data_IF_001344780197
#
_entry.id   IF_001344780197
#
_cell.length_a   1.000
_cell.length_b   1.000
_cell.length_c   1.000
_cell.angle_alpha   90.00
_cell.angle_beta   90.00
_cell.angle_gamma   90.00
#
_symmetry.space_group_name_H-M   'P 1'
#
loop_
_entity.id
_entity.type
_entity.pdbx_description
1 polymer ?
#
# COMPACT_ATOMS: atom_id res chain seq x y z
N UNK A 1 12.42 -3.56 -10.87
CA UNK A 1 11.09 -3.13 -10.99
C UNK A 1 10.47 -1.68 -11.88
N UNK A 2 9.94 -1.63 -12.10
CA UNK A 2 9.70 0.24 -12.71
C UNK A 2 8.53 0.33 -11.95
N UNK A 3 8.98 1.84 -11.64
CA UNK A 3 7.92 3.08 -9.91
C UNK A 3 6.76 3.67 -11.14
N UNK A 4 5.50 3.77 -11.00
CA UNK A 4 4.90 4.75 -11.45
C UNK A 4 5.13 5.83 -10.66
N UNK A 5 6.15 6.54 -11.43
CA UNK A 5 6.67 8.10 -10.41
C UNK A 5 5.26 9.25 -10.52
N UNK A 6 4.77 9.13 -11.21
CA UNK A 6 3.33 9.87 -11.32
C UNK A 6 2.31 9.54 -10.03
N UNK A 7 2.15 8.42 -10.00
CA UNK A 7 1.21 7.70 -8.92
C UNK A 7 1.63 8.31 -7.27
N UNK A 8 2.91 7.84 -7.19
CA UNK A 8 3.41 7.96 -6.69
C UNK A 8 3.64 9.83 -5.41
N UNK A 9 3.63 10.97 -6.40
CA UNK A 9 3.36 12.23 -6.56
C UNK A 9 2.61 12.22 -5.73
N UNK A 10 1.33 11.98 -6.15
CA UNK A 10 -0.21 12.34 -5.72
C UNK A 10 -0.64 11.53 -4.89
N UNK A 11 -0.06 10.31 -4.82
CA UNK A 11 -0.36 9.49 -3.51
C UNK A 11 0.85 9.08 -2.45
N UNK A 12 1.16 9.77 -2.03
CA UNK A 12 2.67 9.86 -1.34
C UNK A 12 1.88 9.07 0.13
N UNK A 13 2.43 8.18 0.74
CA UNK A 13 1.71 8.32 1.90
C UNK A 13 2.25 9.38 3.23
N UNK A 14 1.01 9.51 4.19
CA UNK A 14 0.82 10.00 4.94
C UNK A 14 2.07 9.98 5.96
N UNK A 15 2.68 11.31 6.63
CA UNK A 15 3.65 10.50 7.69
C UNK A 15 3.38 9.91 9.25
N UNK A 16 2.43 9.97 9.18
CA UNK A 16 1.58 9.05 10.69
C UNK A 16 0.48 8.69 10.13
N UNK A 17 0.57 7.68 9.04
CA UNK A 17 -0.58 7.32 8.50
C UNK A 17 -1.39 5.74 10.06
N UNK A 18 -2.78 6.20 9.93
CA UNK A 18 -3.28 5.24 10.55
C UNK A 18 -3.44 3.57 9.77
N UNK A 19 -3.54 2.28 10.35
CA UNK A 19 -3.65 1.30 9.66
C UNK A 19 -4.28 1.08 8.60
N UNK A 20 -5.81 1.67 8.55
CA UNK A 20 -6.65 1.95 7.67
C UNK A 20 -6.07 2.83 6.33
N UNK A 21 -5.74 3.89 6.57
CA UNK A 21 -5.12 4.66 5.80
C UNK A 21 -3.58 3.96 4.81
N UNK A 22 -3.02 2.99 5.70
CA UNK A 22 -1.58 2.38 5.44
C UNK A 22 -2.39 0.76 4.50
N UNK A 23 -3.30 0.51 4.80
CA UNK A 23 -3.82 -0.71 3.92
C UNK A 23 -4.53 -0.02 2.31
N UNK A 24 -5.10 0.76 2.45
CA UNK A 24 -5.72 1.39 1.56
C UNK A 24 -4.46 2.14 0.40
N UNK A 25 -3.44 2.50 1.46
CA UNK A 25 -2.77 3.56 0.16
C UNK A 25 -1.82 2.00 -0.60
N UNK A 26 -1.49 0.73 0.11
CA UNK A 26 -1.13 -0.56 -0.02
C UNK A 26 -1.93 -0.96 -1.34
N UNK A 27 -3.25 -1.08 -0.97
CA UNK A 27 -3.95 -1.59 -1.81
C UNK A 27 -4.35 -1.08 -3.60
N UNK A 28 -4.32 0.49 -3.44
CA UNK A 28 -3.99 1.27 -4.60
C UNK A 28 -2.38 0.94 -5.17
N UNK A 29 -1.78 1.20 -4.25
CA UNK A 29 0.07 1.62 -4.90
C UNK A 29 -0.38 0.11 -5.63
N UNK A 30 -0.75 -0.98 -5.35
CA UNK A 30 -0.98 -2.47 -5.73
C UNK A 30 -1.27 -2.26 -7.41
N UNK A 31 -2.30 -1.96 -7.39
CA UNK A 31 -2.76 -1.87 -8.15
C UNK A 31 -3.03 -0.50 -9.77
N UNK A 32 -1.54 0.27 -9.38
CA UNK A 32 -1.32 1.52 -10.21
C UNK A 32 0.38 1.04 -10.35
N UNK A 33 0.77 0.63 -9.49
CA UNK A 33 2.72 0.48 -9.18
C UNK A 33 3.62 -0.93 -7.62
N UNK A 34 3.88 -1.88 -8.93
CA UNK A 34 4.01 -3.16 -8.23
C UNK A 34 5.41 -2.81 -7.66
N UNK A 35 5.80 -1.87 -7.54
CA UNK A 35 7.76 -1.44 -6.72
C UNK A 35 7.54 -1.85 -5.28
N UNK A 36 6.09 -2.46 -4.28
CA UNK A 36 6.71 -2.89 -3.41
C UNK A 36 5.70 -3.44 -3.10
N UNK A 37 5.70 -4.92 -2.85
CA UNK A 37 4.97 -5.77 -2.30
C UNK A 37 4.79 -6.09 -0.89
N UNK A 38 3.16 -5.94 -0.47
CA UNK A 38 2.89 -5.87 0.84
C UNK A 38 2.60 -7.21 1.48
N UNK A 39 3.98 -7.04 2.59
CA UNK A 39 4.70 -7.73 3.51
C UNK A 39 4.76 -7.37 4.81
N UNK A 40 5.17 -8.34 5.77
CA UNK A 40 5.29 -8.01 7.49
C UNK A 40 3.50 -8.21 8.10
N UNK A 41 3.75 -7.65 9.03
CA UNK A 41 2.30 -7.30 9.75
C UNK A 41 1.73 -6.66 8.98
N UNK A 42 1.93 -5.79 8.51
CA UNK A 42 0.52 -5.23 7.25
C UNK A 42 -0.20 -6.23 6.40
N UNK A 43 0.74 -7.20 5.67
CA UNK A 43 0.02 -8.24 5.04
C UNK A 43 -0.79 -9.57 6.11
N UNK A 44 -0.38 -9.65 7.09
CA UNK A 44 -1.14 -10.58 8.27
C UNK A 44 -2.20 -9.87 8.61
N UNK A 45 -2.62 -8.58 9.70
CA UNK A 45 -3.54 -8.34 8.95
C UNK A 45 -4.26 -7.71 8.26
N UNK A 46 -4.12 -7.44 7.10
CA UNK A 46 -4.94 -7.55 5.80
C UNK A 46 -5.76 -9.33 5.54
N UNK A 47 -4.66 -9.88 6.15
CA UNK A 47 -5.34 -11.42 5.78
C UNK A 47 -6.43 -11.75 6.54
N UNK A 48 -5.98 -11.29 8.01
CA UNK A 48 -7.09 -11.85 9.01
C UNK A 48 -8.21 -11.11 8.70
N UNK A 49 -8.31 -9.59 8.32
CA UNK A 49 -9.26 -9.12 7.53
C UNK A 49 -10.03 -9.40 6.57
N UNK A 50 -9.51 -10.46 5.81
CA UNK A 50 -10.04 -11.16 4.42
C UNK A 50 -10.04 -9.59 3.42
N UNK A 51 -9.03 -9.24 3.35
CA UNK A 51 -8.82 -8.23 2.35
C UNK A 51 -7.87 -8.40 1.01
N UNK A 52 -7.34 -9.51 1.46
CA UNK A 52 -6.06 -10.69 -0.12
C UNK A 52 -5.81 -11.44 0.54
#
# INVERSE_FOLDING_TARGET
>A
MTINADWHKSHRMPKNPTLEQRIQWHLEHQKHCHCRPISGKLLEEMKKRKLV
#
